data_IF_825825282696
#
_entry.id   IF_825825282696
#
_cell.length_a   1.000
_cell.length_b   1.000
_cell.length_c   1.000
_cell.angle_alpha   90.00
_cell.angle_beta   90.00
_cell.angle_gamma   90.00
#
_symmetry.space_group_name_H-M   'P 1'
#
loop_
_entity.id
_entity.type
_entity.pdbx_description
1 polymer ?
#
# COMPACT_ATOMS: atom_id res chain seq x y z
N UNK A 1 25.80 39.68 16.63
CA UNK A 1 25.41 39.39 14.97
C UNK A 1 24.58 38.41 15.74
N UNK A 2 23.68 38.33 15.42
CA UNK A 2 22.76 36.88 15.29
C UNK A 2 22.30 36.16 14.67
N UNK A 3 23.37 35.19 14.31
CA UNK A 3 23.11 34.13 13.15
C UNK A 3 21.34 33.94 12.82
N UNK A 4 20.45 34.13 12.35
CA UNK A 4 19.41 33.44 11.56
C UNK A 4 20.18 31.84 10.69
N UNK A 5 19.96 31.06 11.42
CA UNK A 5 19.68 29.87 11.61
C UNK A 5 18.14 30.07 11.29
N UNK A 6 17.75 29.79 10.00
CA UNK A 6 16.40 29.06 9.43
C UNK A 6 16.74 27.99 10.05
N UNK A 7 16.39 27.00 10.99
CA UNK A 7 16.26 25.76 11.36
C UNK A 7 15.85 25.41 10.48
N UNK A 8 15.90 24.09 9.64
CA UNK A 8 15.17 23.83 8.64
C UNK A 8 14.60 23.10 9.58
N UNK A 9 13.00 23.27 9.60
CA UNK A 9 12.01 22.49 10.13
C UNK A 9 11.75 21.25 9.63
N UNK A 10 12.20 19.75 10.51
CA UNK A 10 12.22 18.73 10.00
C UNK A 10 11.09 18.00 9.43
N UNK A 11 11.01 16.65 8.84
CA UNK A 11 10.02 16.35 7.97
C UNK A 11 8.99 16.18 8.66
N UNK A 12 9.24 15.84 10.20
CA UNK A 12 8.10 15.39 11.43
C UNK A 12 7.21 16.65 11.96
N UNK A 13 7.95 17.67 12.36
CA UNK A 13 7.85 18.92 12.85
C UNK A 13 7.04 19.41 11.01
N UNK A 14 6.76 19.19 10.19
CA UNK A 14 6.13 19.72 8.51
C UNK A 14 4.88 18.43 8.92
N UNK A 15 5.20 17.39 8.58
CA UNK A 15 3.64 16.76 8.93
C UNK A 15 2.77 17.09 9.93
N UNK A 16 3.33 17.26 11.47
CA UNK A 16 2.79 17.48 12.04
C UNK A 16 1.63 18.44 12.39
N UNK A 17 2.15 19.78 11.33
CA UNK A 17 2.01 21.20 10.77
C UNK A 17 0.83 21.30 9.88
N UNK A 18 0.37 19.61 9.12
CA UNK A 18 -0.01 19.68 7.90
C UNK A 18 -1.55 19.35 8.32
N UNK A 19 -2.73 19.55 7.91
CA UNK A 19 -4.27 19.84 7.80
C UNK A 19 -4.69 18.42 7.94
N UNK A 20 -5.24 18.29 9.03
CA UNK A 20 -5.67 16.62 9.11
C UNK A 20 -6.96 16.30 7.63
N UNK A 21 -6.66 15.34 6.67
CA UNK A 21 -7.51 15.12 6.08
C UNK A 21 -9.11 14.55 6.56
N UNK A 22 -9.82 14.99 5.59
CA UNK A 22 -11.31 14.26 5.78
C UNK A 22 -11.57 13.22 6.30
N UNK A 23 -12.34 12.26 6.92
CA UNK A 23 -12.71 10.93 7.49
C UNK A 23 -13.78 10.53 6.12
N UNK A 24 -13.46 10.41 5.20
CA UNK A 24 -14.32 10.05 3.88
C UNK A 24 -13.54 8.60 3.98
N UNK A 25 -14.61 7.67 3.66
CA UNK A 25 -14.87 6.24 3.19
C UNK A 25 -13.67 5.84 1.90
N UNK A 26 -13.70 6.81 1.33
CA UNK A 26 -12.82 6.50 -0.04
C UNK A 26 -11.08 7.12 0.39
N UNK A 27 -10.96 7.14 1.73
CA UNK A 27 -9.80 7.80 1.95
C UNK A 27 -8.78 6.44 2.14
N UNK A 28 -7.13 6.84 1.25
CA UNK A 28 -6.55 5.81 1.35
C UNK A 28 -5.31 6.39 2.21
N UNK A 29 -4.81 5.76 3.49
CA UNK A 29 -3.56 6.27 4.06
C UNK A 29 -2.36 6.02 3.35
N UNK A 30 -2.22 4.69 2.64
CA UNK A 30 -1.07 4.27 1.81
C UNK A 30 -0.76 5.54 0.48
N UNK A 31 -2.21 5.55 -0.04
CA UNK A 31 -2.03 6.15 -1.21
C UNK A 31 -1.62 7.73 -0.86
N UNK A 32 -2.37 8.16 0.27
CA UNK A 32 -1.72 9.79 0.85
C UNK A 32 0.33 9.69 0.96
N UNK A 33 0.31 8.74 1.46
CA UNK A 33 2.18 8.95 1.62
C UNK A 33 2.85 8.59 0.60
N UNK A 34 2.38 7.86 -0.75
CA UNK A 34 2.71 7.77 -1.74
C UNK A 34 2.57 9.26 -2.51
N UNK A 35 2.07 9.90 -2.89
CA UNK A 35 1.76 11.51 -3.07
C UNK A 35 2.71 12.15 -2.98
N UNK A 36 2.59 12.19 -1.03
CA UNK A 36 3.22 13.14 -0.51
C UNK A 36 4.62 12.48 -0.09
N UNK A 37 4.98 11.57 -0.96
CA UNK A 37 6.77 10.98 -0.69
C UNK A 37 7.83 11.78 -0.99
N UNK A 38 7.39 12.61 -2.46
CA UNK A 38 8.70 13.77 -2.61
C UNK A 38 8.64 14.73 -1.57
N UNK A 39 7.41 15.01 -0.90
CA UNK A 39 7.63 15.85 0.08
C UNK A 39 8.10 15.40 2.13
N UNK A 40 7.78 14.16 2.25
CA UNK A 40 8.11 13.48 3.45
C UNK A 40 8.93 12.01 2.77
N UNK A 41 9.63 12.46 1.86
CA UNK A 41 10.91 10.93 1.85
C UNK A 41 11.63 10.08 2.87
N UNK A 42 11.71 10.63 3.85
CA UNK A 42 11.91 9.35 4.86
C UNK A 42 10.69 9.35 6.04
N UNK A 43 10.15 9.98 5.94
CA UNK A 43 8.32 10.08 7.08
C UNK A 43 7.43 8.56 5.94
N UNK A 44 7.68 8.94 4.21
CA UNK A 44 6.89 7.95 3.58
C UNK A 44 6.95 6.64 3.53
N UNK A 45 8.65 6.43 3.69
CA UNK A 45 9.17 5.14 3.85
C UNK A 45 8.65 4.31 5.47
N UNK A 46 8.85 5.41 6.15
CA UNK A 46 8.83 4.60 7.65
C UNK A 46 7.35 4.11 7.72
N UNK A 47 6.41 5.32 7.09
CA UNK A 47 4.61 4.90 6.96
C UNK A 47 4.63 3.83 6.30
N UNK A 48 4.85 3.68 5.42
CA UNK A 48 4.71 2.13 4.43
C UNK A 48 5.42 1.04 5.07
N UNK A 49 6.34 1.17 6.26
CA UNK A 49 6.47 0.00 7.16
C UNK A 49 6.01 -0.42 7.90
N UNK A 50 5.57 0.41 8.53
CA UNK A 50 4.61 0.38 9.84
C UNK A 50 3.27 0.17 9.08
N UNK A 51 2.40 0.92 8.27
CA UNK A 51 1.58 0.93 7.78
C UNK A 51 1.00 -1.05 7.22
N UNK A 52 2.12 -1.74 6.56
CA UNK A 52 2.05 -2.62 5.66
C UNK A 52 1.77 -3.97 6.62
N UNK A 53 1.98 -3.25 7.82
CA UNK A 53 1.74 -4.55 8.92
C UNK A 53 0.53 -4.78 9.11
N UNK A 54 -0.23 -6.17 8.80
CA UNK A 54 -1.56 -6.35 9.08
C UNK A 54 -1.77 -6.06 10.75
N UNK A 55 -2.51 -5.08 11.47
CA UNK A 55 -2.86 -5.15 12.87
C UNK A 55 -3.81 -6.47 13.21
N UNK A 56 -4.09 -7.28 12.73
CA UNK A 56 -5.06 -8.56 13.24
C UNK A 56 -4.54 -9.66 12.51
N UNK A 57 -4.49 -10.93 13.41
CA UNK A 57 -3.74 -12.07 13.26
C UNK A 57 -5.06 -13.10 12.44
N UNK A 58 -5.99 -12.09 12.14
CA UNK A 58 -6.60 -13.27 11.41
C UNK A 58 -6.72 -13.18 9.51
N UNK A 59 -5.44 -12.17 8.99
CA UNK A 59 -4.94 -12.30 8.07
C UNK A 59 -3.92 -14.11 8.18
N UNK A 60 -3.35 -14.26 9.12
CA UNK A 60 -2.68 -15.79 9.72
C UNK A 60 -3.94 -16.50 9.69
N UNK A 61 -4.70 -16.48 10.68
CA UNK A 61 -6.07 -17.35 10.37
C UNK A 61 -6.48 -17.57 8.72
N UNK A 62 -7.01 -16.72 7.89
CA UNK A 62 -7.59 -16.91 6.20
C UNK A 62 -5.88 -18.02 5.72
N UNK A 63 -4.65 -17.80 6.34
CA UNK A 63 -4.48 -18.32 5.44
C UNK A 63 -4.08 -20.13 6.02
N UNK A 64 -4.22 -20.16 7.04
CA UNK A 64 -4.31 -21.46 8.05
C UNK A 64 -5.60 -22.04 7.12
N UNK A 65 -6.95 -21.76 6.90
CA UNK A 65 -8.32 -21.89 7.16
C UNK A 65 -8.15 -22.78 4.98
N UNK A 66 -7.08 -21.42 4.69
CA UNK A 66 -6.92 -22.11 3.24
C UNK A 66 -5.73 -23.37 2.96
N UNK A 67 -5.05 -23.24 4.08
CA UNK A 67 -3.69 -24.51 3.73
C UNK A 67 -4.66 -25.78 3.98
N UNK A 68 -5.80 -25.33 4.89
CA UNK A 68 -7.02 -26.83 5.20
C UNK A 68 -7.12 -27.21 3.90
N UNK A 69 -7.80 -26.37 3.32
CA UNK A 69 -8.48 -26.61 1.80
C UNK A 69 -7.68 -27.00 0.96
N UNK A 70 -6.26 -27.01 1.30
CA UNK A 70 -4.88 -27.46 0.23
C UNK A 70 -4.69 -28.63 0.96
N UNK A 71 -4.64 -29.18 1.68
CA UNK A 71 -4.44 -30.40 2.87
C UNK A 71 -5.58 -31.20 3.22
N UNK A 72 -6.76 -31.60 1.69
CA UNK A 72 -7.75 -32.26 2.42
C UNK A 72 -7.12 -33.98 2.09
N UNK A 73 -7.71 -34.67 2.74
CA UNK A 73 -7.31 -36.14 3.72
C UNK A 73 -6.73 -36.95 2.10
N UNK A 74 -6.93 -36.74 1.29
CA UNK A 74 -6.77 -37.27 -0.36
C UNK A 74 -5.38 -36.82 -0.81
N UNK A 75 -5.14 -35.49 -0.52
CA UNK A 75 -3.09 -34.94 -0.89
C UNK A 75 -2.66 -34.87 0.00
N UNK A 76 -2.63 -36.27 1.09
CA UNK A 76 -1.49 -35.87 1.97
C UNK A 76 -0.15 -36.44 2.04
N UNK A 77 0.36 -36.19 0.90
CA UNK A 77 2.01 -36.90 0.41
C UNK A 77 2.73 -34.95 -0.12
N UNK A 78 2.34 -33.76 0.22
CA UNK A 78 3.19 -32.46 -0.53
C UNK A 78 3.62 -32.58 0.57
N UNK A 79 4.77 -32.56 0.52
CA UNK A 79 5.91 -31.94 1.95
C UNK A 79 5.01 -30.73 1.83
N UNK A 80 5.94 -29.87 3.01
CA UNK A 80 5.59 -28.62 3.51
C UNK A 80 6.53 -27.34 2.64
N UNK A 81 7.91 -27.66 1.61
CA UNK A 81 8.04 -26.75 0.72
C UNK A 81 7.14 -26.60 -0.32
N UNK A 82 6.52 -27.68 -0.62
CA UNK A 82 5.70 -27.87 -2.30
C UNK A 82 4.34 -26.63 -1.30
N UNK A 83 4.11 -26.84 -0.09
CA UNK A 83 2.82 -26.02 0.21
C UNK A 83 2.81 -24.58 0.37
N UNK A 84 4.27 -24.78 0.70
CA UNK A 84 4.69 -23.17 1.23
C UNK A 84 4.98 -22.51 -0.24
N UNK A 85 5.19 -22.98 -1.24
CA UNK A 85 5.44 -22.45 -2.61
C UNK A 85 4.56 -22.15 -3.31
N UNK A 86 3.13 -22.89 -3.12
CA UNK A 86 1.97 -22.92 -4.08
C UNK A 86 1.25 -22.00 -3.09
N UNK A 87 1.28 -21.62 -1.86
CA UNK A 87 0.63 -20.37 -1.11
C UNK A 87 1.65 -19.28 -1.73
N UNK A 88 2.62 -19.39 -1.44
CA UNK A 88 3.52 -17.85 -1.77
C UNK A 88 3.45 -17.80 -3.11
N UNK A 89 3.23 -18.46 -4.23
CA UNK A 89 2.91 -18.53 -5.86
C UNK A 89 1.34 -18.22 -5.71
N UNK A 90 0.42 -19.09 -5.16
CA UNK A 90 -1.02 -17.88 -5.24
C UNK A 90 -1.06 -16.56 -4.92
N UNK A 91 -0.49 -16.17 -3.78
CA UNK A 91 -0.55 -15.12 -3.00
C UNK A 91 0.39 -13.75 -3.85
N UNK A 92 1.39 -14.08 -4.57
CA UNK A 92 2.07 -13.06 -5.65
C UNK A 92 0.98 -12.67 -6.84
N UNK A 93 0.96 -13.90 -7.09
CA UNK A 93 -0.17 -14.00 -8.37
C UNK A 93 -1.27 -13.14 -8.11
N UNK A 94 -1.78 -13.15 -6.92
CA UNK A 94 -2.94 -12.50 -6.58
C UNK A 94 -2.88 -10.74 -6.39
N UNK A 95 -1.42 -10.51 -5.58
CA UNK A 95 -1.51 -9.48 -5.63
C UNK A 95 -0.87 -8.56 -6.77
N UNK A 96 -0.38 -9.43 -7.90
CA UNK A 96 0.54 -8.63 -9.17
C UNK A 96 -0.87 -8.50 -10.15
N UNK A 97 -1.45 -9.16 -9.91
CA UNK A 97 -3.11 -8.55 -10.59
C UNK A 97 -3.79 -7.58 -10.18
N UNK A 98 -3.72 -7.66 -8.58
CA UNK A 98 -4.28 -6.50 -8.07
C UNK A 98 -3.74 -4.85 -8.11
N UNK A 99 -2.71 -5.06 -8.31
CA UNK A 99 -1.51 -4.18 -9.14
C UNK A 99 -1.63 -3.49 -10.10
N UNK A 100 -2.07 -4.50 -11.32
CA UNK A 100 -2.29 -4.38 -12.47
C UNK A 100 -3.79 -3.54 -12.85
N UNK A 101 -4.53 -4.11 -11.98
CA UNK A 101 -6.10 -3.21 -12.23
C UNK A 101 -5.89 -1.67 -11.88
N UNK A 102 -5.21 -1.89 -10.43
CA UNK A 102 -4.61 -0.20 -9.92
C UNK A 102 -4.29 0.63 -11.03
N UNK A 103 -3.25 0.24 -11.59
CA UNK A 103 -2.41 1.07 -12.43
C UNK A 103 -2.99 1.16 -14.27
N UNK A 104 -4.24 0.21 -14.24
CA UNK A 104 -4.87 0.78 -15.58
C UNK A 104 -6.05 1.66 -14.95
N UNK A 105 -6.56 1.80 -13.85
CA UNK A 105 -7.60 2.42 -13.66
C UNK A 105 -6.93 4.12 -12.82
N UNK A 106 -5.48 4.13 -12.68
CA UNK A 106 -4.95 5.03 -12.52
C UNK A 106 -4.88 5.84 -13.94
N UNK A 107 -4.56 5.10 -14.82
CA UNK A 107 -4.06 5.25 -16.14
C UNK A 107 -5.36 6.07 -16.87
N UNK A 108 -6.52 5.53 -17.05
CA UNK A 108 -7.63 5.96 -17.41
C UNK A 108 -8.41 7.27 -16.92
N UNK A 109 -7.98 7.23 -15.22
CA UNK A 109 -8.12 8.51 -14.56
C UNK A 109 -7.43 9.35 -14.83
N UNK A 110 -6.30 9.65 -15.12
CA UNK A 110 -5.27 10.83 -15.86
C UNK A 110 -5.33 11.20 -17.34
N UNK A 111 -5.81 10.18 -18.39
CA UNK A 111 -6.87 10.30 -19.60
C UNK A 111 -7.73 10.73 -19.76
N UNK A 112 -8.89 11.16 -18.47
CA UNK A 112 -10.04 11.28 -18.63
C UNK A 112 -9.49 13.06 -18.62
N UNK A 113 -8.54 13.23 -17.18
CA UNK A 113 -8.34 14.78 -16.78
C UNK A 113 -7.86 15.25 -17.82
N UNK A 114 -6.75 14.67 -18.21
CA UNK A 114 -5.88 15.42 -19.89
C UNK A 114 -6.81 15.85 -20.70
N UNK A 115 -7.94 15.12 -21.37
CA UNK A 115 -8.90 15.14 -22.37
C UNK A 115 -9.97 16.56 -21.74
N UNK A 116 -10.28 16.78 -20.34
CA UNK A 116 -11.12 17.34 -19.92
C UNK A 116 -10.60 19.06 -19.83
N UNK A 117 -8.79 19.04 -19.43
CA UNK A 117 -8.08 19.88 -19.44
C UNK A 117 -8.06 20.59 -21.15
N UNK A 118 -7.81 19.46 -22.06
CA UNK A 118 -7.91 19.71 -23.53
C UNK A 118 -8.83 20.32 -23.86
N UNK A 119 -10.19 20.25 -23.27
CA UNK A 119 -11.76 20.96 -23.50
C UNK A 119 -11.72 22.54 -22.99
N UNK A 120 -11.36 22.57 -22.26
CA UNK A 120 -11.39 23.59 -21.80
C UNK A 120 -10.64 25.21 -22.14
N UNK A 121 -9.25 24.74 -22.59
CA UNK A 121 -8.25 25.70 -23.78
C UNK A 121 -9.15 26.13 -25.49
#
# INVERSE_FOLDING_TARGET
MKTNIVESIGELEKYLQESVEDDSNMFSILDWWKVNSPIFPILSLMARDVFAIPISTVASESVFSTSGRVLGPFRSYLTHKIVESLICTQDWIRGSISDIIDYEKDWEENQQIDNELSKMK
#
